data_IF_599481439073
#
_entry.id   IF_599481439073
#
_cell.length_a   1.000
_cell.length_b   1.000
_cell.length_c   1.000
_cell.angle_alpha   90.00
_cell.angle_beta   90.00
_cell.angle_gamma   90.00
#
_symmetry.space_group_name_H-M   'P 1'
#
loop_
_entity.id
_entity.type
_entity.pdbx_description
1 polymer ?
#
# COMPACT_ATOMS: atom_id res chain seq x y z
N UNK A 1 35.86 -33.25 -13.23
CA UNK A 1 34.93 -31.26 -12.79
C UNK A 1 35.36 -30.11 -13.85
N UNK A 2 34.74 -30.36 -14.75
CA UNK A 2 35.03 -28.69 -15.79
C UNK A 2 34.65 -27.82 -14.81
N UNK A 3 35.41 -27.69 -14.36
CA UNK A 3 35.03 -25.59 -13.50
C UNK A 3 35.30 -24.94 -14.43
N UNK A 4 34.29 -24.24 -15.19
CA UNK A 4 34.23 -22.82 -15.90
C UNK A 4 34.79 -21.92 -15.25
N UNK A 5 35.80 -20.85 -16.53
CA UNK A 5 36.26 -19.85 -15.78
C UNK A 5 35.44 -18.87 -14.88
N UNK A 6 36.04 -18.31 -13.49
CA UNK A 6 35.48 -17.91 -12.84
C UNK A 6 34.87 -16.82 -13.54
N UNK A 7 33.47 -16.56 -13.52
CA UNK A 7 32.73 -14.96 -14.06
C UNK A 7 33.11 -13.77 -13.23
N UNK A 8 33.68 -12.97 -13.35
CA UNK A 8 34.15 -11.75 -13.09
C UNK A 8 32.84 -11.04 -12.39
N UNK A 9 33.33 -10.89 -10.92
CA UNK A 9 32.77 -10.16 -9.86
C UNK A 9 32.19 -10.99 -8.69
N UNK A 10 33.28 -12.92 -8.70
CA UNK A 10 32.97 -13.39 -8.27
C UNK A 10 34.17 -13.95 -7.67
N UNK A 11 34.14 -13.68 -5.74
CA UNK A 11 35.10 -13.75 -4.95
C UNK A 11 35.85 -14.97 -5.07
N UNK A 12 36.93 -14.68 -4.76
CA UNK A 12 38.12 -16.35 -4.55
C UNK A 12 37.75 -16.94 -3.53
N UNK A 13 36.88 -16.80 -3.00
CA UNK A 13 36.07 -17.78 -1.42
C UNK A 13 35.88 -18.46 -2.46
N UNK A 14 36.41 -20.56 -1.32
CA UNK A 14 35.74 -21.15 -1.57
C UNK A 14 34.09 -21.57 -2.08
N UNK A 15 33.08 -21.12 -1.91
CA UNK A 15 31.85 -20.89 -2.06
C UNK A 15 31.24 -19.59 -2.63
N UNK A 16 31.82 -19.44 -4.14
CA UNK A 16 30.86 -18.19 -4.67
C UNK A 16 30.04 -18.40 -5.63
N UNK A 17 29.06 -17.48 -5.75
CA UNK A 17 27.83 -17.88 -6.79
C UNK A 17 28.00 -17.03 -7.50
N UNK A 18 27.75 -16.68 -8.80
CA UNK A 18 27.65 -15.33 -10.07
C UNK A 18 26.56 -14.47 -9.68
N UNK A 19 26.58 -13.46 -10.32
CA UNK A 19 25.56 -12.59 -9.62
C UNK A 19 24.03 -13.07 -9.58
N UNK A 20 23.94 -13.49 -11.15
CA UNK A 20 22.58 -13.89 -11.79
C UNK A 20 21.92 -14.92 -10.78
N UNK A 21 22.79 -15.74 -10.56
CA UNK A 21 22.29 -16.73 -9.10
C UNK A 21 21.75 -16.43 -7.63
N UNK A 22 22.78 -14.97 -7.80
CA UNK A 22 22.58 -14.75 -6.14
C UNK A 22 20.69 -13.64 -6.89
N UNK A 23 20.79 -12.94 -8.00
CA UNK A 23 19.72 -12.13 -7.71
C UNK A 23 18.65 -13.36 -7.98
N UNK A 24 18.69 -14.27 -8.88
CA UNK A 24 17.41 -15.60 -8.98
C UNK A 24 17.31 -16.07 -7.42
N UNK A 25 18.09 -16.39 -6.47
CA UNK A 25 17.74 -16.31 -5.17
C UNK A 25 16.75 -15.25 -4.59
N UNK A 26 17.33 -14.35 -4.70
CA UNK A 26 16.37 -12.79 -4.07
C UNK A 26 15.24 -12.57 -4.72
N UNK A 27 14.86 -12.62 -6.26
CA UNK A 27 13.50 -13.33 -6.57
C UNK A 27 12.66 -14.13 -6.04
N UNK A 28 13.15 -15.21 -5.76
CA UNK A 28 12.51 -16.37 -5.45
C UNK A 28 12.22 -16.33 -4.17
N UNK A 29 12.82 -15.72 -3.20
CA UNK A 29 12.57 -15.11 -1.90
C UNK A 29 11.92 -14.28 -1.80
N UNK A 30 11.93 -13.21 -2.39
CA UNK A 30 10.92 -11.91 -2.36
C UNK A 30 9.38 -11.78 -3.21
N UNK A 31 10.02 -11.95 -4.25
CA UNK A 31 8.59 -12.14 -5.24
C UNK A 31 7.74 -13.38 -5.27
N UNK A 32 8.46 -14.30 -4.89
CA UNK A 32 7.52 -15.33 -5.21
C UNK A 32 7.45 -16.32 -4.03
N UNK A 33 8.15 -15.27 -2.75
CA UNK A 33 7.84 -16.08 -1.26
C UNK A 33 8.37 -17.68 -0.73
N UNK A 34 9.11 -18.05 -1.77
CA UNK A 34 9.58 -19.60 -1.60
C UNK A 34 10.43 -19.24 -0.15
N UNK A 35 10.01 -20.61 0.64
CA UNK A 35 10.54 -20.30 1.82
C UNK A 35 12.23 -21.27 1.58
N UNK A 36 13.52 -20.09 2.67
CA UNK A 36 14.73 -20.31 2.34
C UNK A 36 15.68 -22.24 1.91
N UNK A 37 14.89 -22.80 2.67
CA UNK A 37 15.20 -23.75 2.18
C UNK A 37 15.12 -24.57 1.27
N UNK A 38 13.63 -24.58 0.56
CA UNK A 38 13.02 -25.03 -0.69
C UNK A 38 13.98 -23.98 -1.85
N UNK A 39 14.45 -22.99 -1.56
CA UNK A 39 15.39 -22.07 -2.60
C UNK A 39 16.48 -22.37 -2.44
N UNK A 40 17.20 -23.40 -1.94
CA UNK A 40 18.34 -23.57 -1.40
C UNK A 40 18.19 -25.12 -2.48
N UNK A 41 17.17 -25.97 -2.05
CA UNK A 41 16.64 -27.39 -2.82
C UNK A 41 16.64 -26.84 -4.66
N UNK A 42 15.92 -25.84 -4.72
CA UNK A 42 15.49 -25.41 -6.20
C UNK A 42 17.18 -25.37 -6.66
N UNK A 43 18.01 -24.33 -6.21
CA UNK A 43 19.17 -23.85 -7.12
C UNK A 43 19.77 -25.16 -7.00
N UNK A 44 19.80 -26.48 -5.97
CA UNK A 44 20.90 -27.46 -6.20
C UNK A 44 19.95 -28.27 -7.74
N UNK A 45 19.13 -28.72 -6.99
CA UNK A 45 17.99 -29.12 -8.76
C UNK A 45 18.64 -28.58 -9.61
N UNK A 46 18.76 -27.44 -10.35
CA UNK A 46 18.41 -26.90 -11.46
C UNK A 46 20.09 -26.76 -11.80
N UNK A 47 20.93 -26.16 -10.92
CA UNK A 47 22.13 -25.63 -11.17
C UNK A 47 23.52 -26.84 -10.55
N UNK A 48 22.97 -28.24 -9.62
CA UNK A 48 23.97 -29.11 -9.14
C UNK A 48 24.90 -28.08 -7.90
N UNK A 49 24.88 -26.75 -7.95
CA UNK A 49 24.97 -25.56 -6.64
C UNK A 49 24.50 -26.19 -5.64
N UNK A 50 24.93 -26.11 -4.22
CA UNK A 50 24.35 -26.49 -3.47
C UNK A 50 24.59 -25.29 -1.94
N UNK A 51 24.54 -24.33 -2.49
CA UNK A 51 23.83 -23.39 -1.14
C UNK A 51 23.39 -23.82 -0.20
N UNK A 52 24.05 -23.26 1.13
CA UNK A 52 23.57 -23.43 2.63
C UNK A 52 22.51 -22.49 2.76
N UNK A 53 21.50 -22.61 3.37
CA UNK A 53 20.44 -22.31 3.40
C UNK A 53 20.55 -20.62 4.37
N UNK A 54 21.88 -20.76 5.04
CA UNK A 54 22.22 -19.40 5.63
C UNK A 54 23.12 -18.21 4.61
N UNK A 55 23.71 -18.91 3.83
CA UNK A 55 23.96 -18.10 2.34
C UNK A 55 22.76 -17.48 1.70
N UNK A 56 22.16 -18.33 1.29
CA UNK A 56 20.93 -18.04 0.87
C UNK A 56 19.98 -16.97 1.49
N UNK A 57 19.82 -16.47 2.78
CA UNK A 57 19.45 -16.15 3.15
C UNK A 57 19.95 -14.61 3.31
N UNK A 58 21.32 -14.66 3.32
CA UNK A 58 22.10 -13.46 3.52
C UNK A 58 21.92 -12.05 2.40
N UNK A 59 21.57 -12.96 0.96
CA UNK A 59 21.61 -12.64 0.09
C UNK A 59 20.22 -11.86 -0.37
N UNK A 60 19.27 -11.57 0.71
CA UNK A 60 18.07 -10.36 0.61
C UNK A 60 18.58 -9.52 1.73
N UNK A 61 19.84 -9.49 2.62
CA UNK A 61 20.12 -8.61 3.00
C UNK A 61 21.53 -7.72 2.28
N UNK A 62 21.63 -8.49 1.41
CA UNK A 62 23.07 -7.90 0.38
C UNK A 62 22.10 -6.73 -0.70
N UNK A 63 21.14 -7.71 -1.43
CA UNK A 63 19.93 -7.28 -2.10
C UNK A 63 19.64 -5.87 -1.46
N UNK A 64 19.05 -5.51 -0.04
CA UNK A 64 18.55 -4.84 0.46
C UNK A 64 19.38 -3.08 0.63
N UNK A 65 20.76 -4.13 1.28
CA UNK A 65 21.33 -2.68 0.94
C UNK A 65 22.00 -2.14 -0.52
N UNK A 66 22.11 -2.79 -1.40
CA UNK A 66 22.06 -2.31 -2.65
C UNK A 66 21.08 -1.31 -3.49
N UNK A 67 19.60 -1.32 -2.89
CA UNK A 67 18.69 -0.20 -3.12
C UNK A 67 18.27 0.28 -2.39
N UNK A 68 19.01 0.60 -0.77
CA UNK A 68 18.65 1.51 0.09
C UNK A 68 18.62 2.98 -0.40
N UNK A 69 19.74 3.17 -1.24
CA UNK A 69 19.67 4.90 -1.77
C UNK A 69 18.46 4.99 -2.74
N UNK A 70 17.86 4.39 -3.51
CA UNK A 70 16.80 3.92 -4.25
C UNK A 70 15.39 4.11 -3.33
N UNK A 71 15.05 3.36 -2.40
CA UNK A 71 14.40 3.62 -1.27
C UNK A 71 14.10 4.83 -0.65
N UNK A 72 15.65 5.29 0.05
CA UNK A 72 15.27 6.48 0.16
C UNK A 72 14.83 7.65 -0.67
N UNK A 73 14.84 7.71 -1.74
CA UNK A 73 14.43 8.54 -3.06
C UNK A 73 13.22 8.01 -3.18
N UNK A 74 12.65 7.10 -3.37
CA UNK A 74 11.18 6.46 -3.34
C UNK A 74 10.47 7.03 -2.17
N UNK A 75 10.81 7.10 -0.64
CA UNK A 75 10.36 7.70 0.08
C UNK A 75 10.00 8.84 0.10
N UNK A 76 11.01 9.93 -0.30
CA UNK A 76 11.37 11.29 -0.51
C UNK A 76 10.38 11.98 -1.62
N UNK A 77 10.25 10.98 -2.72
CA UNK A 77 9.37 11.25 -3.78
C UNK A 77 7.59 11.01 -3.06
N UNK A 78 7.52 10.41 -2.93
CA UNK A 78 6.24 10.04 -2.15
C UNK A 78 5.81 11.23 -1.06
N UNK A 79 7.01 11.61 -0.65
CA UNK A 79 6.71 12.64 0.55
C UNK A 79 6.04 13.78 -0.26
N UNK A 80 7.08 14.37 -1.16
CA UNK A 80 6.85 15.52 -1.96
C UNK A 80 5.33 15.00 -3.42
N UNK A 81 5.01 14.17 -3.64
CA UNK A 81 3.64 13.91 -4.32
C UNK A 81 2.73 14.00 -4.06
N UNK A 82 1.73 14.79 -4.98
CA UNK A 82 0.71 15.50 -4.76
C UNK A 82 -0.78 14.49 -3.94
N UNK A 83 -0.75 12.92 -4.53
CA UNK A 83 -1.86 11.80 -4.11
C UNK A 83 -0.82 10.87 -3.77
N UNK A 84 -1.04 10.35 -2.68
CA UNK A 84 -0.21 9.09 -2.17
C UNK A 84 -1.76 7.93 -1.14
N UNK A 85 -1.75 7.09 -1.73
CA UNK A 85 -2.38 6.34 -1.31
C UNK A 85 -1.34 5.37 -0.06
N UNK A 86 -2.47 5.49 1.25
CA UNK A 86 -1.98 4.68 2.30
C UNK A 86 -2.81 3.46 2.61
N UNK A 87 -2.32 2.54 3.41
CA UNK A 87 -2.70 1.34 4.07
C UNK A 87 -1.77 0.59 4.82
N UNK A 88 -2.07 0.12 5.50
CA UNK A 88 -2.04 -1.20 6.92
C UNK A 88 -2.08 -2.41 7.12
N UNK A 89 -1.53 -3.69 6.83
CA UNK A 89 -1.77 -4.63 6.84
C UNK A 89 -1.04 -5.66 8.37
N UNK A 90 -1.32 -6.56 9.63
CA UNK A 90 -0.96 -7.17 9.67
C UNK A 90 -0.19 -7.99 9.39
N UNK A 91 1.19 -8.03 10.00
CA UNK A 91 2.46 -9.34 9.90
C UNK A 91 2.74 -10.34 10.77
N UNK A 92 2.88 -11.48 10.35
CA UNK A 92 3.26 -11.97 11.16
C UNK A 92 5.11 -12.31 11.78
N UNK A 93 5.05 -11.05 12.11
CA UNK A 93 6.56 -10.96 12.51
C UNK A 93 7.14 -11.09 13.98
N UNK A 94 8.01 -11.43 14.28
CA UNK A 94 9.49 -12.25 15.10
C UNK A 94 8.47 -12.85 16.32
N UNK A 95 8.66 -12.79 17.75
CA UNK A 95 7.43 -13.29 18.45
C UNK A 95 6.34 -13.47 18.71
N UNK A 96 5.70 -14.89 18.97
CA UNK A 96 4.37 -14.96 18.32
C UNK A 96 3.32 -13.90 19.07
N UNK A 97 3.37 -13.09 20.43
CA UNK A 97 2.64 -12.27 21.30
C UNK A 97 3.22 -10.69 19.87
N UNK A 98 4.39 -10.80 19.14
CA UNK A 98 4.57 -9.00 18.68
C UNK A 98 3.24 -8.83 17.64
N UNK A 99 2.85 -8.03 17.66
CA UNK A 99 1.75 -7.33 16.54
C UNK A 99 2.83 -6.50 16.11
N UNK A 100 3.31 -6.86 14.56
CA UNK A 100 3.50 -6.03 13.87
C UNK A 100 2.50 -5.69 12.16
N UNK A 101 2.99 -4.67 11.77
CA UNK A 101 2.37 -4.18 10.42
C UNK A 101 3.27 -3.78 9.74
N UNK A 102 2.71 -4.19 7.95
CA UNK A 102 3.52 -3.49 7.19
C UNK A 102 2.71 -2.39 6.32
N UNK A 103 2.97 -0.96 6.61
CA UNK A 103 2.48 0.23 6.20
C UNK A 103 3.27 0.38 4.56
N UNK A 104 2.16 0.54 3.96
CA UNK A 104 2.26 0.73 2.48
C UNK A 104 2.17 2.22 2.19
N UNK A 105 2.69 3.08 1.49
CA UNK A 105 2.51 4.78 1.39
C UNK A 105 3.09 4.08 -0.44
N UNK A 106 2.12 4.60 -1.51
CA UNK A 106 2.49 4.62 -2.87
C UNK A 106 1.44 5.56 -3.85
N UNK A 107 1.97 5.44 -4.87
CA UNK A 107 1.12 5.67 -6.00
C UNK A 107 0.94 5.29 -7.26
N UNK A 108 0.61 5.74 -8.58
CA UNK A 108 0.69 5.17 -9.98
C UNK A 108 2.37 4.86 -10.25
N UNK A 109 3.23 4.94 -9.66
CA UNK A 109 4.59 4.93 -10.04
C UNK A 109 5.60 4.28 -9.05
N UNK A 110 5.50 4.94 -8.00
CA UNK A 110 6.10 4.47 -6.52
C UNK A 110 5.35 3.53 -5.47
N UNK A 111 5.86 3.17 -4.95
CA UNK A 111 5.93 2.21 -3.34
C UNK A 111 7.09 2.17 -2.75
N UNK A 112 6.58 2.40 -1.56
CA UNK A 112 7.13 2.70 -0.34
C UNK A 112 6.57 1.76 1.13
N UNK A 113 7.34 0.53 1.62
CA UNK A 113 6.69 0.12 2.91
C UNK A 113 7.68 0.33 3.95
N UNK A 114 6.74 0.28 4.95
CA UNK A 114 7.49 0.41 6.43
C UNK A 114 7.19 -0.85 7.31
N UNK A 115 7.87 -1.43 7.94
CA UNK A 115 7.77 -2.25 9.18
C UNK A 115 7.68 -1.56 10.19
N UNK A 116 6.38 -1.35 11.18
CA UNK A 116 6.18 -1.25 12.51
C UNK A 116 4.90 -1.69 12.95
N UNK A 117 4.74 -0.28 13.98
CA UNK A 117 3.49 -0.61 14.65
C UNK A 117 2.17 -0.13 13.89
N UNK A 118 1.07 -0.01 14.23
CA UNK A 118 -0.21 0.66 14.35
C UNK A 118 0.09 1.82 15.15
N UNK A 119 1.15 2.22 15.68
CA UNK A 119 0.27 3.00 16.84
C UNK A 119 1.32 4.65 15.95
N UNK A 120 0.55 5.74 16.46
CA UNK A 120 1.17 7.77 16.08
C UNK A 120 2.49 7.27 16.20
N UNK A 121 3.52 6.70 17.18
CA UNK A 121 4.84 6.93 16.21
C UNK A 121 5.32 5.81 15.52
N UNK A 122 4.52 5.07 14.80
CA UNK A 122 4.98 4.77 13.64
C UNK A 122 4.48 5.71 12.48
N UNK A 123 3.33 5.80 12.78
CA UNK A 123 2.85 7.14 11.80
C UNK A 123 3.50 8.40 11.48
N UNK A 124 3.93 8.93 12.48
CA UNK A 124 4.96 9.61 12.58
C UNK A 124 6.41 9.52 11.79
N UNK A 125 7.10 8.36 11.60
CA UNK A 125 8.26 8.14 10.81
C UNK A 125 7.56 7.48 9.71
N UNK A 126 6.02 7.75 9.07
CA UNK A 126 5.82 7.09 7.95
C UNK A 126 5.78 8.12 6.87
N UNK A 127 5.62 7.90 5.90
CA UNK A 127 4.98 8.88 4.92
C UNK A 127 4.18 10.43 5.07
N UNK A 128 3.19 10.16 5.22
CA UNK A 128 2.03 10.89 5.99
C UNK A 128 2.60 12.23 6.56
N UNK A 129 3.81 11.79 7.21
CA UNK A 129 4.02 12.71 8.32
C UNK A 129 4.72 14.04 7.85
N UNK A 130 5.56 13.83 6.49
CA UNK A 130 5.55 14.58 5.55
C UNK A 130 5.24 15.24 4.62
N UNK A 131 4.08 14.87 4.10
CA UNK A 131 2.94 15.30 3.11
C UNK A 131 2.28 16.16 3.33
N UNK A 132 1.86 17.02 2.72
CA UNK A 132 1.43 18.02 2.36
C UNK A 132 0.24 18.01 0.86
N UNK A 133 0.45 17.27 0.09
CA UNK A 133 -0.63 16.60 -0.43
C UNK A 133 -1.62 16.16 -0.20
N UNK A 134 -2.51 14.88 -0.68
CA UNK A 134 -3.56 14.21 -0.32
C UNK A 134 -3.13 12.69 0.22
N UNK A 135 -3.54 12.60 1.35
CA UNK A 135 -3.61 10.99 2.30
C UNK A 135 -4.98 10.49 1.20
N UNK A 136 -5.29 9.26 0.64
CA UNK A 136 -6.15 8.38 0.16
C UNK A 136 -5.77 7.36 1.28
N UNK A 137 -6.91 7.04 1.64
CA UNK A 137 -6.52 6.19 2.87
C UNK A 137 -8.17 5.15 3.44
N UNK A 138 -8.16 4.73 4.32
CA UNK A 138 -9.44 3.67 5.20
C UNK A 138 -10.32 4.18 6.00
N UNK A 139 -9.99 5.40 6.67
CA UNK A 139 -10.47 6.53 7.86
C UNK A 139 -9.80 6.23 8.87
N UNK A 140 -8.56 5.10 9.09
CA UNK A 140 -8.25 4.65 10.58
C UNK A 140 -7.41 5.89 11.02
N UNK A 141 -8.16 6.11 12.31
CA UNK A 141 -7.72 7.23 13.12
C UNK A 141 -6.43 8.05 13.64
N UNK A 142 -5.21 7.42 13.28
CA UNK A 142 -3.96 7.97 13.24
C UNK A 142 -3.91 8.79 12.04
N UNK A 143 -4.25 8.33 11.13
CA UNK A 143 -3.96 9.39 9.80
C UNK A 143 -4.78 10.98 10.17
N UNK A 144 -5.75 10.95 10.88
CA UNK A 144 -6.19 12.21 11.55
C UNK A 144 -6.15 12.52 12.76
N UNK A 145 -4.26 12.13 12.81
CA UNK A 145 -3.88 12.81 13.96
C UNK A 145 -3.21 14.10 14.07
N UNK A 146 -3.74 15.43 14.88
CA UNK A 146 -3.22 16.54 14.75
C UNK A 146 -1.67 16.70 14.77
N UNK A 147 -1.00 15.96 15.45
CA UNK A 147 0.41 16.09 15.44
C UNK A 147 1.54 15.47 14.09
N UNK A 148 -0.10 14.42 13.52
CA UNK A 148 0.55 13.67 12.26
C UNK A 148 1.25 14.23 11.14
N UNK A 149 0.41 15.03 10.57
CA UNK A 149 1.43 15.82 9.47
C UNK A 149 -0.52 17.48 9.00
N UNK A 150 0.16 17.92 8.26
CA UNK A 150 -0.59 18.67 6.91
C UNK A 150 -1.88 18.40 6.17
N UNK A 151 -1.51 17.65 5.66
CA UNK A 151 -1.90 17.07 4.35
C UNK A 151 -3.60 16.74 4.53
N UNK A 152 -4.44 17.00 3.11
CA UNK A 152 -5.62 16.69 3.08
C UNK A 152 -5.72 15.03 2.87
N UNK A 153 -7.05 15.10 3.22
CA UNK A 153 -7.73 13.42 3.06
C UNK A 153 -8.58 13.26 2.09
N UNK A 154 -8.24 11.83 1.16
CA UNK A 154 -9.46 11.51 0.71
C UNK A 154 -9.95 9.80 1.18
N UNK A 155 -10.64 10.18 1.44
CA UNK A 155 -11.78 8.83 2.77
C UNK A 155 -11.69 7.80 1.39
N UNK A 156 -11.53 6.55 1.43
CA UNK A 156 -11.12 5.39 0.48
C UNK A 156 -13.06 5.01 0.29
N UNK A 157 -13.56 6.02 -0.44
CA UNK A 157 -14.89 5.17 -1.28
C UNK A 157 -15.43 3.74 -1.20
N UNK A 158 -14.40 2.97 -1.37
CA UNK A 158 -14.73 1.44 -1.78
C UNK A 158 -15.10 1.25 0.32
N UNK A 159 -14.21 1.39 1.08
CA UNK A 159 -14.54 1.19 2.20
C UNK A 159 -15.94 1.60 2.69
N UNK A 160 -16.04 3.48 2.22
CA UNK A 160 -17.93 3.31 2.68
C UNK A 160 -18.77 3.06 2.28
N UNK A 161 -18.84 2.41 0.70
CA UNK A 161 -19.83 1.84 -0.22
C UNK A 161 -19.83 0.23 0.86
N UNK A 162 -19.16 -0.79 1.53
CA UNK A 162 -18.75 -1.44 2.20
C UNK A 162 -19.92 -1.17 3.35
N UNK A 163 -19.62 -0.24 4.10
CA UNK A 163 -20.23 0.33 5.23
C UNK A 163 -21.62 0.52 5.14
N UNK A 164 -21.87 0.82 3.95
CA UNK A 164 -23.25 1.49 3.42
C UNK A 164 -23.74 0.43 3.08
N UNK A 165 -23.10 -0.66 2.47
CA UNK A 165 -24.20 -2.12 2.32
C UNK A 165 -24.52 -2.76 3.40
N UNK A 166 -23.48 -2.64 4.63
CA UNK A 166 -23.71 -3.01 5.69
C UNK A 166 -24.75 -2.41 6.60
N UNK A 167 -24.96 -1.10 6.33
CA UNK A 167 -26.16 -0.88 6.26
C UNK A 167 -27.28 -0.24 5.83
N UNK A 168 -27.26 -1.40 4.82
CA UNK A 168 -28.66 -1.63 4.00
C UNK A 168 -29.23 -2.70 5.04
N UNK A 169 -28.44 -4.16 5.17
CA UNK A 169 -28.55 -5.40 6.19
C UNK A 169 -29.47 -4.80 7.08
N UNK A 170 -28.45 -4.08 8.20
CA UNK A 170 -29.07 -3.59 9.19
C UNK A 170 -30.04 -3.26 9.49
N UNK A 171 -30.59 -1.81 8.31
CA UNK A 171 -31.87 -0.79 8.12
C UNK A 171 -32.59 -1.60 6.74
N UNK A 172 -32.98 -2.75 6.70
CA UNK A 172 -33.70 -2.99 5.42
C UNK A 172 -34.85 -1.82 5.07
N UNK A 173 -35.41 -1.39 5.35
CA UNK A 173 -36.99 -0.21 5.35
C UNK A 173 -36.02 1.05 5.24
N UNK A 174 -35.20 1.61 5.20
CA UNK A 174 -34.60 2.72 5.01
C UNK A 174 -33.52 2.85 3.81
N UNK A 175 -33.63 3.83 2.83
CA UNK A 175 -33.92 4.23 1.69
C UNK A 175 -32.00 4.90 1.43
N UNK A 176 -31.89 5.66 2.71
CA UNK A 176 -30.25 6.43 2.64
C UNK A 176 -29.19 5.66 2.14
N UNK A 177 -28.97 4.18 3.09
CA UNK A 177 -28.07 3.73 2.85
C UNK A 177 -27.83 3.19 0.78
N UNK A 178 -28.76 2.98 0.20
CA UNK A 178 -28.70 2.25 -1.33
C UNK A 178 -28.77 3.57 -2.13
N UNK A 179 -28.91 4.97 -1.61
CA UNK A 179 -29.05 6.31 -1.94
C UNK A 179 -27.60 6.70 -2.05
N UNK A 180 -27.37 6.82 -0.54
CA UNK A 180 -25.65 7.27 -0.64
C UNK A 180 -24.51 6.12 -1.39
N UNK A 181 -24.85 5.16 -1.31
CA UNK A 181 -24.19 4.28 -2.53
C UNK A 181 -24.23 4.42 -3.61
N UNK A 182 -25.55 4.58 -4.30
CA UNK A 182 -25.91 5.01 -5.75
C UNK A 182 -25.22 6.84 -6.14
N UNK A 183 -25.18 7.78 -4.94
CA UNK A 183 -24.23 8.53 -5.60
C UNK A 183 -23.16 8.85 -5.31
N UNK A 184 -22.38 7.79 -4.16
CA UNK A 184 -20.88 7.47 -4.57
C UNK A 184 -20.59 6.85 -5.86
N UNK A 185 -20.85 5.57 -6.19
CA UNK A 185 -20.85 4.73 -7.50
C UNK A 185 -20.87 5.82 -8.67
N UNK A 186 -22.13 7.02 -8.61
CA UNK A 186 -22.23 7.51 -9.62
C UNK A 186 -21.12 9.00 -10.40
N UNK A 187 -20.66 9.43 -8.98
CA UNK A 187 -19.35 10.37 -8.84
C UNK A 187 -17.94 9.34 -9.35
N UNK A 188 -17.78 8.00 -9.16
CA UNK A 188 -17.06 7.01 -9.59
C UNK A 188 -16.84 7.30 -10.62
N UNK A 189 -18.40 6.59 -10.75
CA UNK A 189 -18.18 6.77 -12.85
C UNK A 189 -18.14 7.78 -13.52
N UNK A 190 -18.62 8.88 -12.97
CA UNK A 190 -18.47 10.02 -13.85
C UNK A 190 -16.89 10.46 -13.62
N UNK A 191 -16.24 10.53 -12.66
CA UNK A 191 -14.79 11.00 -12.72
C UNK A 191 -14.21 10.29 -13.79
N UNK A 192 -14.26 8.44 -13.29
CA UNK A 192 -13.93 7.65 -14.61
C UNK A 192 -13.92 8.26 -15.60
N UNK A 193 -14.72 8.33 -16.27
CA UNK A 193 -15.58 8.54 -17.69
C UNK A 193 -14.97 9.83 -18.02
N UNK A 194 -14.48 10.60 -16.94
CA UNK A 194 -14.34 12.29 -17.28
C UNK A 194 -12.21 12.32 -17.81
N UNK A 195 -12.42 11.01 -16.97
CA UNK A 195 -10.57 10.88 -16.93
C UNK A 195 -10.07 10.18 -18.26
N UNK A 196 -11.10 9.25 -18.88
CA UNK A 196 -10.92 8.23 -20.08
C UNK A 196 -11.29 9.33 -21.74
N UNK A 197 -11.99 10.58 -21.23
CA UNK A 197 -12.22 11.50 -22.39
C UNK A 197 -11.11 12.54 -22.19
N UNK A 198 -10.19 12.30 -21.28
CA UNK A 198 -9.21 13.60 -21.46
C UNK A 198 -10.07 14.75 -21.02
N UNK A 199 -11.05 14.81 -20.04
CA UNK A 199 -11.26 15.67 -19.00
C UNK A 199 -10.91 16.40 -18.06
N UNK A 200 -10.25 17.67 -17.87
CA UNK A 200 -10.02 17.92 -16.39
C UNK A 200 -11.16 17.91 -15.25
N UNK A 201 -12.59 17.64 -15.48
CA UNK A 201 -13.25 17.49 -13.97
C UNK A 201 -14.46 17.03 -15.04
N UNK A 202 -15.19 16.11 -13.88
CA UNK A 202 -16.93 16.15 -13.78
C UNK A 202 -17.76 16.74 -14.28
N UNK A 203 -18.69 16.33 -15.49
CA UNK A 203 -19.44 17.71 -15.70
C UNK A 203 -20.32 18.17 -15.01
N UNK A 204 -20.75 19.62 -14.76
CA UNK A 204 -21.18 20.45 -13.61
C UNK A 204 -22.15 20.38 -13.73
N UNK A 205 -23.49 19.52 -14.35
CA UNK A 205 -24.53 18.63 -13.97
C UNK A 205 -24.68 17.75 -13.51
N UNK A 206 -23.77 16.93 -13.41
CA UNK A 206 -23.64 15.43 -13.18
C UNK A 206 -22.94 15.93 -11.75
N UNK A 207 -21.97 16.35 -11.84
CA UNK A 207 -21.79 16.90 -10.01
C UNK A 207 -22.15 17.26 -9.20
N UNK A 208 -23.18 18.00 -9.69
CA UNK A 208 -24.23 18.96 -8.78
C UNK A 208 -25.23 17.81 -8.15
N UNK A 209 -25.56 17.11 -9.87
CA UNK A 209 -27.33 15.55 -9.04
C UNK A 209 -26.24 14.78 -8.50
N UNK A 210 -25.12 14.19 -8.12
CA UNK A 210 -24.82 13.02 -7.57
C UNK A 210 -24.05 14.12 -5.91
N UNK A 211 -24.04 15.15 -5.74
CA UNK A 211 -23.76 15.32 -4.87
C UNK A 211 -24.82 15.96 -4.41
N UNK A 212 -25.69 16.93 -4.77
CA UNK A 212 -27.55 16.27 -4.17
C UNK A 212 -27.90 15.55 -3.97
N UNK A 213 -27.54 14.27 -4.21
CA UNK A 213 -28.44 12.60 -4.02
C UNK A 213 -27.26 12.48 -2.53
N UNK A 214 -26.31 12.83 -2.91
CA UNK A 214 -25.13 12.35 -1.38
C UNK A 214 -25.79 12.99 -0.35
N UNK A 215 -25.62 14.39 0.05
CA UNK A 215 -26.11 15.42 1.12
C UNK A 215 -27.69 14.86 0.99
N UNK A 216 -28.61 14.23 0.30
CA UNK A 216 -29.94 14.11 0.89
C UNK A 216 -30.29 12.87 1.59
N UNK A 217 -28.84 12.30 1.31
CA UNK A 217 -28.85 10.76 1.52
C UNK A 217 -28.39 10.79 3.33
N UNK A 218 -27.37 11.67 3.51
CA UNK A 218 -27.04 11.79 4.99
C UNK A 218 -27.88 12.42 5.64
N UNK A 219 -28.94 13.38 5.00
CA UNK A 219 -29.97 14.30 5.45
C UNK A 219 -31.06 13.14 6.51
N UNK A 220 -31.58 12.27 5.69
CA UNK A 220 -32.53 11.80 5.76
C UNK A 220 -32.09 9.93 6.55
N UNK A 221 -31.00 9.62 6.33
CA UNK A 221 -30.48 9.05 7.21
C UNK A 221 -30.05 9.15 9.10
N UNK A 222 -29.69 10.52 9.12
CA UNK A 222 -29.32 11.25 9.95
C UNK A 222 -30.79 11.74 10.36
N UNK A 223 -31.71 12.14 9.91
CA UNK A 223 -33.18 12.32 10.62
C UNK A 223 -33.93 10.58 11.23
N UNK A 224 -33.29 9.29 10.44
CA UNK A 224 -33.93 7.90 10.84
C UNK A 224 -33.33 7.35 11.79
N UNK A 225 -32.06 7.71 11.76
CA UNK A 225 -31.12 7.40 12.55
C UNK A 225 -30.48 8.11 13.94
N UNK A 226 -31.46 7.94 15.16
CA UNK A 226 -30.81 9.40 16.16
C UNK A 226 -29.74 8.36 17.11
N UNK A 227 -29.82 9.61 17.72
CA UNK A 227 -28.93 9.41 18.22
C UNK A 227 -29.09 8.72 19.71
N UNK A 228 -28.21 8.27 20.51
CA UNK A 228 -28.78 7.36 21.91
C UNK A 228 -28.34 8.19 22.99
N UNK A 229 -29.33 9.17 23.67
CA UNK A 229 -28.84 9.74 24.97
C UNK A 229 -28.15 9.60 26.03
N UNK A 230 -27.32 9.70 25.75
CA UNK A 230 -26.01 9.88 27.39
C UNK A 230 -24.57 10.19 27.03
N UNK A 231 -23.83 9.80 28.04
CA UNK A 231 -22.45 10.57 28.41
C UNK A 231 -21.76 9.41 26.76
N UNK A 232 -20.95 10.30 26.33
CA UNK A 232 -19.93 9.69 25.07
C UNK A 232 -19.09 8.25 25.69
N UNK A 233 -18.46 7.92 27.07
CA UNK A 233 -17.75 7.27 27.31
C UNK A 233 -18.75 5.69 27.69
N UNK A 234 -19.93 6.25 27.73
CA UNK A 234 -20.94 4.78 28.28
C UNK A 234 -21.85 4.36 27.47
N UNK A 235 -21.75 5.22 26.69
CA UNK A 235 -22.79 5.28 25.32
C UNK A 235 -22.26 4.42 24.25
N UNK A 236 -22.48 3.89 23.61
CA UNK A 236 -22.11 3.64 22.06
C UNK A 236 -23.13 3.69 21.42
N UNK A 237 -22.78 4.84 20.18
CA UNK A 237 -24.01 4.92 19.54
C UNK A 237 -24.05 4.02 18.26
N UNK A 238 -25.26 3.63 17.26
CA UNK A 238 -25.36 2.93 16.12
C UNK A 238 -24.07 3.28 15.50
N UNK A 239 -23.73 2.14 14.64
CA UNK A 239 -22.75 1.79 13.47
C UNK A 239 -22.93 2.80 12.49
N UNK A 240 -23.97 2.97 11.86
CA UNK A 240 -25.31 3.90 10.96
C UNK A 240 -24.77 5.26 11.17
N UNK A 241 -25.01 5.50 12.57
CA UNK A 241 -24.75 6.75 13.38
C UNK A 241 -24.06 7.45 13.09
N UNK A 242 -22.97 6.62 13.34
CA UNK A 242 -20.96 6.87 13.49
C UNK A 242 -20.63 7.47 11.97
N UNK A 243 -21.04 6.30 10.68
CA UNK A 243 -21.16 6.87 9.74
C UNK A 243 -21.14 7.91 9.11
N UNK A 244 -22.60 8.36 9.43
CA UNK A 244 -23.15 9.05 9.04
C UNK A 244 -22.50 10.68 9.18
N UNK A 245 -22.82 10.36 10.39
CA UNK A 245 -21.79 11.59 11.27
C UNK A 245 -20.47 12.09 10.20
N UNK A 246 -19.52 11.12 10.21
CA UNK A 246 -18.29 11.04 9.13
C UNK A 246 -18.70 11.50 7.80
N UNK A 247 -19.69 10.79 6.95
CA UNK A 247 -20.33 11.21 5.69
C UNK A 247 -20.50 13.08 5.59
N UNK A 248 -21.15 13.49 7.14
CA UNK A 248 -21.74 14.67 6.84
C UNK A 248 -20.22 15.83 7.78
N UNK A 249 -19.92 15.60 7.78
CA UNK A 249 -18.59 16.22 8.91
C UNK A 249 -17.28 16.26 8.16
N UNK A 250 -17.07 15.35 7.39
CA UNK A 250 -15.90 14.75 6.55
C UNK A 250 -16.49 14.92 4.72
N UNK A 251 -17.19 15.55 4.51
CA UNK A 251 -18.21 15.42 3.16
C UNK A 251 -17.19 15.95 2.54
N UNK A 252 -16.14 16.96 2.08
CA UNK A 252 -15.26 17.08 1.70
C UNK A 252 -13.46 16.17 1.44
N UNK A 253 -13.56 15.66 2.59
CA UNK A 253 -12.54 13.94 2.28
C UNK A 253 -13.18 13.26 1.43
N UNK A 254 -14.67 13.03 1.85
CA UNK A 254 -15.46 12.18 0.96
C UNK A 254 -15.37 11.91 -0.32
N UNK A 255 -15.99 13.16 -0.57
CA UNK A 255 -16.17 13.84 -2.24
C UNK A 255 -15.00 14.34 -2.67
N UNK A 256 -13.51 14.77 -2.43
CA UNK A 256 -12.29 15.69 -2.80
C UNK A 256 -12.17 14.77 -4.30
N UNK A 257 -12.11 13.69 -4.48
CA UNK A 257 -12.01 12.82 -6.00
C UNK A 257 -12.76 13.37 -6.57
N UNK A 258 -14.05 13.83 -6.58
CA UNK A 258 -14.97 14.32 -7.72
C UNK A 258 -14.72 15.50 -7.98
N UNK A 259 -13.61 16.61 -7.21
CA UNK A 259 -13.33 17.99 -7.58
C UNK A 259 -12.06 18.09 -8.12
N UNK A 260 -11.94 17.12 -7.76
CA UNK A 260 -9.79 17.06 -8.49
C UNK A 260 -9.39 15.65 -8.94
N UNK A 261 -9.54 15.42 -10.60
CA UNK A 261 -9.62 14.13 -11.02
C UNK A 261 -8.17 13.01 -10.63
N UNK A 262 -6.92 14.05 -10.38
CA UNK A 262 -5.72 13.69 -9.94
C UNK A 262 -6.46 13.11 -8.86
N UNK A 263 -6.79 12.43 -7.82
CA UNK A 263 -7.07 11.90 -6.81
C UNK A 263 -8.35 10.63 -7.00
N UNK A 264 -7.82 9.76 -7.07
CA UNK A 264 -8.29 8.38 -7.05
C UNK A 264 -8.96 8.56 -6.20
N UNK A 265 -10.89 7.54 -6.43
CA UNK A 265 -11.67 7.58 -5.34
C UNK A 265 -11.88 6.35 -4.50
N UNK A 266 -10.83 5.57 -4.16
CA UNK A 266 -10.69 4.47 -3.71
C UNK A 266 -8.55 4.57 -3.37
N UNK A 267 -8.35 3.96 -2.44
CA UNK A 267 -6.94 3.42 -1.88
C UNK A 267 -6.50 1.74 -2.56
N UNK A 268 -7.31 1.51 -3.52
CA UNK A 268 -7.24 -0.07 -4.38
C UNK A 268 -5.55 -0.07 -4.59
N UNK A 269 -4.77 1.01 -5.07
CA UNK A 269 -3.64 0.90 -5.11
C UNK A 269 -2.88 0.07 -3.63
N UNK A 270 -2.69 0.78 -2.39
CA UNK A 270 -2.45 0.05 -1.57
C UNK A 270 -2.85 -0.86 -1.14
N UNK A 271 -4.31 -1.15 -1.06
CA UNK A 271 -4.69 -2.66 -0.89
C UNK A 271 -3.55 -3.81 -1.61
N UNK A 272 -3.71 -3.61 -2.87
CA UNK A 272 -3.05 -4.15 -4.06
C UNK A 272 -1.70 -4.59 -3.80
N UNK A 273 -0.96 -3.32 -3.32
CA UNK A 273 0.55 -3.90 -2.97
C UNK A 273 0.21 -4.42 -1.40
N UNK A 274 -0.30 -4.85 -1.06
CA UNK A 274 -0.21 -5.06 0.57
C UNK A 274 -0.33 -6.74 0.43
N UNK A 275 -1.04 -7.12 -0.80
CA UNK A 275 -1.69 -8.80 -0.90
C UNK A 275 -0.54 -9.40 -0.68
N UNK A 276 0.38 -9.86 -1.60
CA UNK A 276 1.97 -10.45 -1.54
C UNK A 276 2.06 -10.55 -0.68
N UNK A 277 1.95 -9.76 0.44
CA UNK A 277 2.50 -10.39 2.26
C UNK A 277 1.46 -11.52 2.80
N UNK A 278 0.18 -11.36 2.49
CA UNK A 278 -0.76 -12.33 2.97
C UNK A 278 -0.15 -13.58 2.25
N UNK A 279 -0.21 -13.83 1.42
CA UNK A 279 0.51 -14.54 0.26
C UNK A 279 1.66 -15.17 0.98
N UNK A 280 2.93 -14.67 0.96
CA UNK A 280 3.72 -14.49 1.44
C UNK A 280 3.53 -15.44 2.91
N UNK A 281 2.42 -15.24 3.88
CA UNK A 281 2.37 -15.83 5.26
C UNK A 281 1.54 -16.81 4.91
N UNK A 282 0.95 -17.41 4.00
CA UNK A 282 0.23 -18.46 4.02
C UNK A 282 0.97 -19.62 3.17
N UNK A 283 2.45 -18.92 2.57
CA UNK A 283 3.29 -19.84 1.82
C UNK A 283 4.23 -20.38 2.89
N UNK A 284 5.11 -19.42 3.45
CA UNK A 284 5.99 -19.42 4.29
C UNK A 284 6.13 -19.04 5.79
N UNK A 285 4.55 -18.78 6.50
CA UNK A 285 4.69 -18.68 7.48
C UNK A 285 4.44 -17.71 8.26
N UNK A 286 5.38 -17.24 9.55
CA UNK A 286 5.68 -16.74 10.20
C UNK A 286 7.27 -16.45 9.57
N UNK A 287 7.56 -14.85 9.85
CA UNK A 287 9.04 -14.13 9.69
C UNK A 287 9.69 -14.02 10.90
N UNK A 288 10.39 -14.50 11.46
CA UNK A 288 11.71 -14.32 12.67
C UNK A 288 11.98 -13.64 13.03
N UNK A 289 12.55 -13.06 11.74
CA UNK A 289 13.51 -11.94 12.17
C UNK A 289 13.07 -10.40 11.29
N UNK A 290 12.72 -9.40 12.22
CA UNK A 290 12.13 -7.65 11.97
C UNK A 290 13.35 -6.97 10.57
N UNK A 291 14.31 -7.61 11.12
CA UNK A 291 15.62 -7.05 10.31
C UNK A 291 15.88 -7.69 8.85
N UNK A 292 15.37 -8.79 8.71
CA UNK A 292 15.18 -9.44 7.33
C UNK A 292 13.78 -9.57 6.60
N UNK A 293 12.69 -8.87 7.46
CA UNK A 293 11.19 -8.65 7.14
C UNK A 293 11.38 -7.49 6.54
N UNK A 294 12.24 -6.22 7.19
CA UNK A 294 12.66 -5.00 6.53
C UNK A 294 13.31 -5.29 5.30
N UNK A 295 14.03 -5.73 4.94
CA UNK A 295 15.38 -6.09 4.08
C UNK A 295 14.39 -6.48 2.92
N UNK A 296 13.44 -7.80 3.04
CA UNK A 296 12.51 -8.21 2.23
C UNK A 296 11.67 -6.67 1.81
N UNK A 297 11.26 -6.08 2.27
CA UNK A 297 9.80 -5.14 1.79
C UNK A 297 10.56 -3.92 1.19
N UNK A 298 11.90 -3.74 1.77
CA UNK A 298 12.68 -2.44 0.88
C UNK A 298 13.11 -2.96 -0.39
N UNK A 299 13.70 -4.30 -0.62
CA UNK A 299 13.66 -5.06 -2.25
C UNK A 299 12.66 -5.04 -2.56
N UNK A 300 11.22 -5.90 -1.75
CA UNK A 300 9.92 -5.84 -2.79
C UNK A 300 9.53 -4.10 -3.47
N UNK A 301 9.91 -3.57 -2.63
CA UNK A 301 9.05 -1.98 -2.74
C UNK A 301 9.94 -1.42 -4.11
N UNK A 302 11.12 -1.51 -3.90
CA UNK A 302 12.44 -0.65 -4.95
C UNK A 302 11.72 -1.88 -6.16
N UNK A 303 11.15 -3.30 -6.46
CA UNK A 303 11.46 -3.99 -7.53
C UNK A 303 9.98 -4.01 -7.63
N UNK A 304 8.87 -3.36 -7.38
CA UNK A 304 7.77 -3.20 -7.70
C UNK A 304 7.64 -1.73 -8.64
N UNK A 305 8.74 -0.85 -7.55
CA UNK A 305 8.65 0.41 -8.35
C UNK A 305 9.21 0.22 -9.36
N UNK A 306 10.42 -0.28 -9.78
CA UNK A 306 10.80 -0.49 -11.02
C UNK A 306 10.63 -1.12 -12.08
N UNK A 307 9.63 -2.05 -11.66
CA UNK A 307 8.20 -2.45 -12.72
C UNK A 307 7.25 -1.92 -13.14
N UNK A 308 6.57 -0.92 -12.11
CA UNK A 308 5.74 0.48 -12.80
C UNK A 308 6.11 1.45 -13.78
N UNK A 309 7.70 1.19 -13.53
CA UNK A 309 8.23 1.79 -14.63
C UNK A 309 8.58 1.17 -16.23
N UNK A 310 8.52 -0.36 -16.40
CA UNK A 310 8.37 -0.81 -17.45
C UNK A 310 10.12 -1.57 -17.58
N UNK A 311 10.67 -1.69 -16.30
CA UNK A 311 11.64 -2.82 -15.87
C UNK A 311 11.53 -4.10 -15.33
N UNK A 312 12.38 -4.87 -16.29
CA UNK A 312 12.59 -6.06 -15.90
C UNK A 312 12.95 -6.31 -14.07
N UNK A 313 12.25 -7.66 -13.54
CA UNK A 313 12.36 -7.51 -12.17
C UNK A 313 13.52 -8.31 -11.82
N UNK A 314 14.19 -9.06 -12.71
CA UNK A 314 14.83 -9.72 -12.24
C UNK A 314 16.10 -8.55 -12.94
N UNK A 315 16.43 -8.14 -14.05
CA UNK A 315 17.37 -7.05 -14.59
C UNK A 315 17.65 -6.11 -13.60
N UNK A 316 16.54 -5.52 -12.77
CA UNK A 316 16.68 -4.53 -12.25
C UNK A 316 17.31 -4.97 -10.63
N UNK A 317 16.99 -6.20 -10.15
CA UNK A 317 17.78 -7.11 -9.25
C UNK A 317 19.11 -7.16 -9.73
N UNK A 318 19.16 -7.99 -10.36
CA UNK A 318 20.77 -8.08 -11.19
C UNK A 318 21.46 -6.91 -11.14
N UNK A 319 21.31 -5.97 -11.57
CA UNK A 319 22.22 -5.08 -11.99
C UNK A 319 21.85 -3.70 -10.57
N UNK A 320 20.96 -4.09 -9.51
CA UNK A 320 21.51 -3.09 -8.34
C UNK A 320 22.34 -3.76 -7.61
N UNK A 321 22.31 -5.61 -7.59
CA UNK A 321 23.56 -6.17 -7.13
C UNK A 321 24.81 -5.83 -7.65
N UNK A 322 24.67 -5.33 -9.38
CA UNK A 322 26.01 -5.16 -9.53
C UNK A 322 26.41 -3.55 -9.33
N UNK A 323 25.34 -2.67 -8.51
CA UNK A 323 26.00 -1.71 -8.50
C UNK A 323 25.56 -0.65 -9.51
N UNK A 324 24.95 -0.84 -10.67
CA UNK A 324 24.47 -0.39 -11.76
C UNK A 324 22.56 -0.26 -11.33
N UNK A 325 22.61 0.53 -10.25
CA UNK A 325 21.46 1.31 -9.78
C UNK A 325 20.87 1.52 -10.42
N UNK A 326 18.94 1.18 -11.18
CA UNK A 326 18.10 2.25 -11.40
C UNK A 326 17.81 3.04 -10.40
N UNK A 327 17.91 4.16 -11.03
CA UNK A 327 16.85 5.60 -9.71
C UNK A 327 15.50 5.98 -10.62
N UNK A 328 14.39 6.05 -9.76
CA UNK A 328 12.68 6.34 -10.06
C UNK A 328 13.25 8.09 -10.60
N UNK A 329 12.91 8.77 -12.05
CA UNK A 329 13.05 9.92 -12.40
C UNK A 329 12.61 10.75 -11.02
N UNK A 330 12.98 11.91 -11.63
CA UNK A 330 12.35 13.24 -10.89
C UNK A 330 10.64 13.07 -11.55
N UNK A 331 9.96 13.69 -10.93
CA UNK A 331 8.77 14.04 -11.16
C UNK A 331 8.60 14.64 -12.50
N UNK A 332 7.97 14.65 -13.40
CA UNK A 332 7.59 15.31 -14.87
C UNK A 332 7.41 16.51 -13.76
N UNK A 333 7.96 18.20 -14.75
CA UNK A 333 7.25 19.37 -14.13
C UNK A 333 5.91 19.20 -14.55
N UNK A 334 5.08 19.84 -13.44
CA UNK A 334 3.53 19.67 -13.60
C UNK A 334 3.35 20.38 -15.17
#
# INVERSE_FOLDING_TARGET
MHTAPRPDGVSAAPASCGVNLQAWCVYLLVVHAIPVHWCAELVASLTGAEPSPGFVHRLIGRAAAAVAVANARIRMLLTLAYVVCCDETPIRVGPKKAKKYLLVACNQLLIWYMLGGRDLDAFKRFVPAGLTGVAVHDRYQNYDATDLGIHDHQLCAAHLIRDLEDCAETYPQARWPAQLQMALRGLIHAANLAREQGRGAIAAGTLTMFTKMFRGGVAVGLSEVKRVPGPAKTVTQPVGRVLLEVLRDRAADVLRFAHDLRIPPTNNQAERDLRPAKTQQKISGRLRSEQHTRHRYAVDGYLSTASKHGLDVMTGLRDALLGKLWMPPDPATA
#
